data_IF_109291742413
#
_entry.id   IF_109291742413
#
_cell.length_a   1.000
_cell.length_b   1.000
_cell.length_c   1.000
_cell.angle_alpha   90.00
_cell.angle_beta   90.00
_cell.angle_gamma   90.00
#
_symmetry.space_group_name_H-M   'P 1'
#
loop_
_entity.id
_entity.type
_entity.pdbx_description
1 polymer ?
#
# COMPACT_ATOMS: atom_id res chain seq x y z
N UNK A 1 18.00 42.23 -17.38
CA UNK A 1 17.04 41.62 -18.26
C UNK A 1 16.69 39.77 -17.89
N UNK A 2 18.27 39.35 -17.90
CA UNK A 2 18.85 37.70 -17.21
C UNK A 2 17.82 37.65 -16.05
N UNK A 3 17.71 38.26 -15.08
CA UNK A 3 17.32 38.00 -13.44
C UNK A 3 15.97 37.61 -13.47
N UNK A 4 15.17 38.47 -14.72
CA UNK A 4 13.54 38.23 -14.49
C UNK A 4 13.51 36.48 -15.30
N UNK A 5 14.25 36.50 -15.94
CA UNK A 5 14.04 35.24 -17.14
C UNK A 5 14.15 34.05 -15.99
N UNK A 6 15.31 33.71 -15.24
CA UNK A 6 15.41 32.68 -14.33
C UNK A 6 14.29 32.33 -13.06
N UNK A 7 13.52 33.50 -13.04
CA UNK A 7 12.10 33.43 -11.61
C UNK A 7 10.73 32.67 -12.64
N UNK A 8 10.85 33.69 -13.89
CA UNK A 8 10.17 32.92 -14.62
C UNK A 8 10.16 31.78 -14.68
N UNK A 9 11.28 31.19 -15.17
CA UNK A 9 12.02 29.86 -15.85
C UNK A 9 11.36 28.74 -14.23
N UNK A 10 11.92 29.02 -13.15
CA UNK A 10 11.69 28.81 -11.73
C UNK A 10 10.33 28.57 -11.65
N UNK A 11 9.23 29.90 -11.91
CA UNK A 11 7.81 29.65 -11.53
C UNK A 11 6.83 28.76 -12.73
N UNK A 12 7.66 28.91 -13.81
CA UNK A 12 6.97 27.90 -14.94
C UNK A 12 7.32 26.06 -14.45
N UNK A 13 8.48 26.06 -14.13
CA UNK A 13 8.28 24.58 -13.10
C UNK A 13 7.72 24.18 -12.31
N UNK A 14 7.65 25.09 -11.59
CA UNK A 14 7.02 25.03 -10.32
C UNK A 14 5.18 25.13 -10.26
N UNK A 15 4.96 25.53 -11.44
CA UNK A 15 3.51 25.39 -11.99
C UNK A 15 3.53 24.11 -12.67
N UNK A 16 3.83 23.81 -13.67
CA UNK A 16 3.84 22.55 -13.90
C UNK A 16 3.77 21.52 -13.16
N UNK A 17 4.63 21.41 -12.03
CA UNK A 17 4.57 20.19 -11.15
C UNK A 17 3.48 20.11 -9.94
N UNK A 18 2.28 21.06 -10.24
CA UNK A 18 1.22 21.00 -9.45
C UNK A 18 0.01 21.12 -9.85
N UNK A 19 0.24 20.68 -11.12
CA UNK A 19 -0.82 19.77 -12.35
C UNK A 19 -1.37 18.45 -11.88
N UNK A 20 -0.86 17.59 -10.52
CA UNK A 20 -1.23 16.56 -10.24
C UNK A 20 -2.53 16.92 -9.41
N UNK A 21 -3.61 15.89 -9.50
CA UNK A 21 -4.72 15.72 -8.59
C UNK A 21 -4.00 15.71 -6.88
N UNK A 22 -3.95 16.96 -6.10
CA UNK A 22 -3.77 17.25 -4.96
C UNK A 22 -4.84 16.50 -4.15
N UNK A 23 -4.25 15.05 -3.80
CA UNK A 23 -5.28 14.82 -2.72
C UNK A 23 -5.35 15.40 -1.35
N UNK A 24 -6.07 15.84 -0.86
CA UNK A 24 -6.19 16.63 0.09
C UNK A 24 -6.54 16.65 1.44
N UNK A 25 -6.26 15.31 1.90
CA UNK A 25 -6.19 14.94 3.36
C UNK A 25 -4.95 15.28 4.83
N UNK A 26 -4.29 15.36 4.05
CA UNK A 26 -3.12 15.71 5.21
C UNK A 26 -3.03 17.53 5.07
N UNK A 27 -4.10 18.01 4.39
CA UNK A 27 -3.85 19.52 4.84
C UNK A 27 -4.30 20.15 6.09
N UNK A 28 -5.33 19.52 6.73
CA UNK A 28 -5.79 19.99 8.11
C UNK A 28 -4.53 19.92 9.56
N UNK A 29 -3.57 19.14 9.25
CA UNK A 29 -2.42 18.92 10.04
C UNK A 29 -1.26 20.05 9.78
N UNK A 30 -1.22 20.18 8.44
CA UNK A 30 -0.33 21.28 7.56
C UNK A 30 -0.55 22.55 8.80
N UNK A 31 -1.70 22.85 9.06
CA UNK A 31 -2.06 23.99 9.83
C UNK A 31 -2.50 24.43 10.62
N UNK A 32 -2.18 23.18 11.41
CA UNK A 32 -2.77 23.30 13.18
C UNK A 32 -0.90 23.40 13.97
N UNK A 33 -0.29 24.92 13.89
CA UNK A 33 0.54 25.18 14.79
C UNK A 33 0.55 24.84 16.10
N UNK A 34 -0.10 24.72 16.68
CA UNK A 34 -0.78 23.80 18.04
C UNK A 34 -0.14 22.44 18.62
N UNK A 35 -0.16 21.35 17.34
CA UNK A 35 -0.10 20.57 17.60
C UNK A 35 1.62 20.58 17.05
N UNK A 36 2.73 19.63 18.17
CA UNK A 36 3.39 19.15 17.84
C UNK A 36 3.72 18.48 16.54
N UNK A 37 2.62 17.05 15.83
CA UNK A 37 2.71 16.43 15.07
C UNK A 37 2.72 16.94 13.56
N UNK A 38 2.94 18.32 13.27
CA UNK A 38 2.85 19.41 12.39
C UNK A 38 4.01 19.06 12.08
N UNK A 39 5.37 18.94 12.30
CA UNK A 39 6.46 18.87 12.23
C UNK A 39 6.90 17.41 11.25
N UNK A 40 5.77 16.36 11.16
CA UNK A 40 5.70 15.54 10.44
C UNK A 40 5.34 15.81 9.19
N UNK A 41 4.59 16.74 8.49
CA UNK A 41 4.08 17.41 7.34
C UNK A 41 4.99 18.09 6.94
N UNK A 42 5.76 19.38 7.99
CA UNK A 42 6.34 19.89 6.79
C UNK A 42 7.70 20.39 8.14
N UNK A 43 9.38 19.99 8.06
CA UNK A 43 10.18 19.87 9.39
C UNK A 43 10.49 21.32 9.43
N UNK A 44 10.39 22.87 8.94
CA UNK A 44 10.24 24.08 9.21
C UNK A 44 9.25 24.50 10.07
N UNK A 45 7.86 23.84 10.28
CA UNK A 45 6.70 23.91 10.92
C UNK A 45 6.92 23.18 12.49
N UNK A 46 7.31 24.16 13.24
CA UNK A 46 7.60 24.16 14.94
C UNK A 46 6.27 24.29 15.23
N UNK A 47 6.08 23.39 16.22
CA UNK A 47 4.75 23.55 17.37
C UNK A 47 5.52 25.02 18.17
N UNK A 48 4.22 25.63 18.80
CA UNK A 48 4.10 26.68 19.74
C UNK A 48 4.80 26.64 20.96
N UNK A 49 4.75 25.08 21.45
CA UNK A 49 5.39 24.74 22.96
C UNK A 49 7.24 25.16 22.31
N UNK A 50 7.89 25.32 23.97
CA UNK A 50 9.08 25.30 24.28
C UNK A 50 9.51 23.89 23.87
N UNK A 51 8.74 22.73 24.32
CA UNK A 51 9.41 20.90 24.34
C UNK A 51 7.86 20.47 24.69
N UNK A 52 8.26 19.47 23.79
CA UNK A 52 7.05 18.64 24.28
C UNK A 52 7.71 17.22 24.60
N UNK A 53 7.00 16.27 24.86
CA UNK A 53 7.39 14.77 25.32
C UNK A 53 5.81 14.14 24.62
N UNK A 54 6.02 13.26 23.89
CA UNK A 54 5.13 12.14 23.42
C UNK A 54 4.77 10.35 23.71
N UNK A 55 4.19 10.18 24.72
CA UNK A 55 4.32 8.60 24.73
C UNK A 55 3.33 7.56 24.18
N UNK A 56 3.92 6.06 24.23
CA UNK A 56 2.89 5.05 23.19
C UNK A 56 1.60 5.47 23.57
N UNK A 57 0.92 5.47 22.64
CA UNK A 57 -1.19 5.35 22.66
C UNK A 57 -1.32 7.04 22.88
N UNK A 58 -0.37 7.81 23.42
CA UNK A 58 -1.03 8.93 23.58
C UNK A 58 -0.98 10.18 23.03
N UNK A 59 0.42 9.67 22.44
CA UNK A 59 1.43 11.04 21.68
C UNK A 59 0.44 11.57 20.06
N UNK A 60 0.51 10.15 19.14
CA UNK A 60 0.38 10.40 17.57
C UNK A 60 -0.13 8.75 17.12
N UNK A 61 -1.46 8.81 16.87
CA UNK A 61 -1.81 8.08 15.61
C UNK A 61 -2.33 8.52 14.33
N UNK A 62 -1.83 7.94 13.31
CA UNK A 62 -2.08 8.55 12.08
C UNK A 62 -2.61 7.36 11.53
N UNK A 63 -3.90 7.15 10.79
CA UNK A 63 -4.73 6.15 10.40
C UNK A 63 -5.58 7.12 9.01
N UNK A 64 -5.29 6.39 7.51
CA UNK A 64 -5.55 6.85 6.48
C UNK A 64 -5.92 5.49 5.91
N UNK A 65 -7.11 6.15 4.74
CA UNK A 65 -7.55 4.99 3.79
C UNK A 65 -8.48 5.82 2.74
N UNK A 66 -7.54 5.17 1.21
CA UNK A 66 -8.04 5.78 0.64
C UNK A 66 -8.86 4.95 -0.94
N UNK A 67 -9.82 5.46 -1.50
CA UNK A 67 -10.43 4.23 -2.47
C UNK A 67 -10.60 5.29 -3.57
N UNK A 68 -9.94 4.52 -4.96
CA UNK A 68 -9.98 5.63 -6.22
C UNK A 68 -11.32 4.67 -7.04
N UNK A 69 -11.63 3.39 -6.49
CA UNK A 69 -12.69 3.08 -7.14
C UNK A 69 -14.09 3.49 -7.36
N UNK A 70 -14.77 3.75 -5.92
CA UNK A 70 -16.27 3.80 -5.77
C UNK A 70 -16.42 4.58 -4.83
N UNK A 71 -17.55 5.48 -4.33
CA UNK A 71 -17.92 6.04 -3.07
C UNK A 71 -18.89 5.79 -2.25
N UNK A 72 -19.33 5.45 -1.45
CA UNK A 72 -20.68 5.37 -0.70
C UNK A 72 -22.03 5.15 -1.10
N UNK A 73 -22.06 6.29 -1.76
CA UNK A 73 -23.21 6.36 -2.65
C UNK A 73 -23.63 5.56 -3.82
N UNK A 74 -22.07 5.01 -4.29
CA UNK A 74 -21.80 4.34 -4.84
C UNK A 74 -22.74 2.49 -4.79
N UNK A 75 -22.52 2.01 -3.31
CA UNK A 75 -22.05 1.00 -2.96
C UNK A 75 -24.13 0.47 -2.90
N UNK A 76 -24.27 1.95 -2.74
CA UNK A 76 -26.09 1.26 -1.36
C UNK A 76 -27.04 2.48 -2.86
N UNK A 77 -27.69 1.63 -2.51
CA UNK A 77 -29.63 1.95 -3.25
C UNK A 77 -30.53 1.61 -2.35
N UNK A 78 -31.48 2.90 -2.53
CA UNK A 78 -32.73 2.81 -1.32
C UNK A 78 -33.61 1.74 -1.77
N UNK A 79 -34.17 0.49 -1.30
CA UNK A 79 -34.78 -0.01 -1.50
C UNK A 79 -35.95 0.31 -1.75
N UNK A 80 -37.06 0.04 -3.42
CA UNK A 80 -38.00 0.62 -3.70
C UNK A 80 -39.49 0.50 -2.77
N UNK A 81 -39.26 -0.62 -1.85
CA UNK A 81 -40.63 -1.47 -1.15
C UNK A 81 -40.25 -1.11 0.16
N UNK A 82 -39.00 -0.94 0.51
CA UNK A 82 -38.64 -0.59 2.45
C UNK A 82 -37.84 0.76 2.26
N UNK A 83 -38.39 1.53 2.38
CA UNK A 83 -37.54 3.25 2.71
C UNK A 83 -36.88 2.96 3.70
N UNK A 84 -36.52 2.18 4.47
CA UNK A 84 -35.49 1.96 6.02
C UNK A 84 -34.13 1.11 5.41
N UNK A 85 -34.65 0.30 4.54
CA UNK A 85 -33.59 -0.74 4.06
C UNK A 85 -32.48 -0.23 2.49
N UNK A 86 -31.62 -0.47 3.13
CA UNK A 86 -30.31 -0.54 1.56
C UNK A 86 -30.27 -1.95 1.04
N UNK A 87 -29.66 -2.06 -0.39
CA UNK A 87 -29.46 -2.72 -1.10
C UNK A 87 -28.06 -2.41 -2.09
N UNK A 88 -27.00 -3.37 -2.37
CA UNK A 88 -25.84 -3.33 -2.71
C UNK A 88 -26.23 -3.27 -4.33
N UNK A 89 -25.95 -1.98 -4.81
CA UNK A 89 -25.88 -2.04 -6.30
C UNK A 89 -24.84 -2.27 -7.17
N UNK A 90 -24.53 -3.50 -7.33
CA UNK A 90 -23.83 -3.72 -8.10
C UNK A 90 -23.10 -3.54 -9.47
N UNK A 91 -24.55 -3.11 -10.22
CA UNK A 91 -24.22 -2.30 -11.24
C UNK A 91 -23.58 -0.87 -11.46
N UNK A 92 -24.16 -0.44 -10.73
CA UNK A 92 -23.72 1.02 -9.91
C UNK A 92 -22.26 0.99 -9.84
N UNK A 93 -21.66 0.34 -8.82
CA UNK A 93 -20.45 -0.45 -8.46
C UNK A 93 -19.63 -0.52 -9.16
N UNK A 94 -19.88 -1.42 -10.33
CA UNK A 94 -19.27 -1.63 -11.64
C UNK A 94 -19.11 -0.70 -12.64
N UNK A 95 -20.00 0.06 -12.87
CA UNK A 95 -19.73 1.43 -13.52
C UNK A 95 -18.93 2.85 -13.08
N UNK A 96 -18.91 2.52 -11.80
CA UNK A 96 -18.04 3.71 -10.84
C UNK A 96 -16.26 2.99 -11.36
N UNK A 97 -16.58 1.92 -10.95
CA UNK A 97 -14.69 0.94 -11.03
C UNK A 97 -14.29 1.46 -12.51
N UNK A 98 -12.94 1.49 -12.64
CA UNK A 98 -12.06 2.12 -13.53
C UNK A 98 -11.16 0.68 -13.79
N UNK A 99 -10.59 0.55 -14.71
CA UNK A 99 -9.91 -0.92 -14.91
C UNK A 99 -9.21 -1.24 -14.37
N UNK A 100 -8.12 -0.01 -13.13
CA UNK A 100 -7.72 -0.65 -12.30
C UNK A 100 -8.00 0.39 -11.19
N UNK A 101 -8.54 -0.47 -9.81
CA UNK A 101 -8.62 0.40 -8.65
C UNK A 101 -7.74 0.30 -7.46
N UNK A 102 -7.50 1.40 -6.69
CA UNK A 102 -6.72 0.89 -5.40
C UNK A 102 -7.34 1.52 -4.34
N UNK A 103 -7.13 0.48 -3.44
CA UNK A 103 -7.36 0.66 -1.97
C UNK A 103 -6.06 0.94 -1.18
N UNK A 104 -5.85 1.79 -0.23
CA UNK A 104 -4.63 2.47 0.04
C UNK A 104 -5.24 2.51 1.53
N UNK A 105 -4.06 1.54 2.29
CA UNK A 105 -4.16 2.06 4.06
C UNK A 105 -2.90 2.69 4.26
N UNK A 106 -2.41 3.68 5.08
CA UNK A 106 -2.05 4.06 5.89
C UNK A 106 -1.71 4.12 7.58
N UNK A 107 -0.81 3.28 8.01
CA UNK A 107 -0.90 3.23 9.68
C UNK A 107 0.49 4.29 10.10
N UNK A 108 0.09 4.68 10.71
CA UNK A 108 1.54 5.62 11.59
C UNK A 108 1.64 5.52 12.98
N UNK A 109 2.10 4.47 13.81
CA UNK A 109 2.04 4.81 15.22
C UNK A 109 2.80 4.66 15.87
N UNK A 110 3.33 6.05 16.42
CA UNK A 110 4.25 6.67 17.54
C UNK A 110 4.64 6.31 18.72
N UNK A 111 5.80 5.61 18.89
CA UNK A 111 5.97 5.14 19.71
C UNK A 111 6.50 6.22 21.13
N UNK A 112 7.47 7.09 20.88
CA UNK A 112 8.40 7.58 21.59
C UNK A 112 8.29 9.29 20.70
N UNK A 113 7.83 10.52 20.75
CA UNK A 113 8.24 11.70 20.21
C UNK A 113 8.66 12.83 21.70
N UNK A 114 9.99 13.52 20.87
CA UNK A 114 9.91 14.64 21.83
C UNK A 114 10.54 15.66 20.85
N UNK A 115 10.35 17.13 21.30
CA UNK A 115 11.12 18.15 20.84
C UNK A 115 11.34 19.04 21.57
N UNK A 116 12.34 19.76 21.58
CA UNK A 116 12.60 21.16 22.20
C UNK A 116 13.50 22.35 21.59
N UNK A 117 12.75 23.42 22.03
CA UNK A 117 13.85 24.92 21.65
C UNK A 117 14.75 25.06 22.37
N UNK A 118 16.06 25.33 21.51
CA UNK A 118 17.16 25.75 21.64
C UNK A 118 17.39 27.08 21.52
N UNK A 119 17.55 28.09 22.68
CA UNK A 119 17.59 28.95 22.17
C UNK A 119 16.20 29.59 21.32
N UNK A 120 15.78 31.28 21.03
CA UNK A 120 14.95 31.07 19.88
C UNK A 120 15.28 30.90 18.71
N UNK A 121 15.86 30.35 18.07
CA UNK A 121 15.81 30.59 16.76
C UNK A 121 15.96 28.64 16.27
N UNK A 122 16.13 28.04 16.94
CA UNK A 122 16.93 26.55 16.97
C UNK A 122 16.06 25.20 17.57
N UNK A 123 14.86 24.70 16.32
CA UNK A 123 14.17 23.49 17.02
C UNK A 123 14.65 22.21 16.92
N UNK A 124 14.85 21.61 17.90
CA UNK A 124 15.52 20.16 17.77
C UNK A 124 13.77 19.04 18.20
N UNK A 125 14.11 18.04 17.16
CA UNK A 125 12.92 16.55 17.38
C UNK A 125 13.45 15.34 17.34
N UNK A 126 13.17 14.54 17.69
CA UNK A 126 13.44 12.70 17.64
C UNK A 126 12.15 12.28 17.90
N UNK A 127 11.64 10.83 17.23
CA UNK A 127 11.02 10.61 17.23
C UNK A 127 10.94 9.19 16.88
N UNK A 128 10.54 7.94 17.23
CA UNK A 128 10.25 6.55 16.79
C UNK A 128 8.60 6.05 16.36
N UNK A 129 8.62 5.27 15.15
CA UNK A 129 7.22 5.38 14.99
C UNK A 129 7.43 3.98 14.55
N UNK A 130 6.52 3.27 14.04
CA UNK A 130 5.98 1.49 13.35
C UNK A 130 5.30 2.57 12.26
N UNK A 131 5.20 2.38 11.22
CA UNK A 131 4.49 2.36 10.07
C UNK A 131 4.14 1.30 8.95
N UNK A 132 2.99 1.18 8.68
CA UNK A 132 2.49 0.45 7.95
C UNK A 132 1.88 1.13 6.69
N UNK A 133 2.52 0.72 5.09
CA UNK A 133 1.92 1.03 4.02
C UNK A 133 1.19 -0.02 3.85
N UNK A 134 0.08 0.16 2.76
CA UNK A 134 -0.69 -1.01 2.30
C UNK A 134 -0.92 -0.52 1.04
N UNK A 135 -1.11 -0.70 -0.56
CA UNK A 135 -1.49 -0.39 -1.44
C UNK A 135 -1.94 -1.22 -2.21
N UNK A 136 -3.46 -2.14 -2.11
CA UNK A 136 -4.37 -3.12 -2.72
C UNK A 136 -4.58 -2.52 -4.56
N UNK A 137 -4.56 -2.89 -5.27
CA UNK A 137 -4.73 -2.89 -6.60
C UNK A 137 -5.45 -3.91 -6.97
N UNK A 138 -6.95 -3.76 -7.28
CA UNK A 138 -7.82 -5.01 -7.83
C UNK A 138 -8.82 -4.34 -9.26
N UNK A 139 -8.77 -5.18 -10.34
CA UNK A 139 -9.59 -5.35 -11.35
C UNK A 139 -11.32 -4.73 -10.98
N UNK A 140 -11.80 -3.89 -11.84
CA UNK A 140 -13.14 -3.94 -12.45
C UNK A 140 -13.94 -5.18 -12.55
N UNK A 141 -12.59 -6.55 -13.39
CA UNK A 141 -13.35 -7.49 -13.71
C UNK A 141 -13.69 -8.18 -12.65
N UNK A 142 -13.43 -8.27 -11.06
CA UNK A 142 -14.18 -9.15 -10.28
C UNK A 142 -15.41 -8.61 -10.08
N UNK A 143 -15.72 -7.57 -10.70
CA UNK A 143 -17.33 -7.18 -10.10
C UNK A 143 -18.47 -7.53 -11.12
N UNK A 144 -17.32 -7.66 -12.75
CA UNK A 144 -17.61 -7.77 -14.23
C UNK A 144 -18.06 -9.21 -14.11
N UNK A 145 -17.53 -10.30 -12.99
CA UNK A 145 -17.66 -11.75 -12.92
C UNK A 145 -18.79 -12.18 -12.54
N UNK A 146 -19.33 -11.45 -12.12
CA UNK A 146 -20.96 -12.05 -11.33
C UNK A 146 -21.73 -12.62 -12.59
N UNK A 147 -21.52 -11.75 -13.82
CA UNK A 147 -22.02 -11.97 -14.93
C UNK A 147 -21.70 -13.01 -15.96
N UNK A 148 -20.77 -13.98 -15.36
CA UNK A 148 -20.02 -15.04 -15.71
C UNK A 148 -18.91 -14.66 -16.65
N UNK A 149 -17.60 -15.35 -16.91
CA UNK A 149 -16.16 -15.05 -17.52
C UNK A 149 -16.91 -15.48 -19.98
N UNK A 150 -18.03 -15.41 -19.65
CA UNK A 150 -18.08 -16.19 -20.85
C UNK A 150 -18.65 -14.44 -21.87
N UNK A 151 -17.91 -14.26 -23.18
CA UNK A 151 -17.52 -13.48 -23.49
C UNK A 151 -17.81 -13.78 -25.45
N UNK A 152 -18.77 -13.25 -25.88
CA UNK A 152 -19.00 -13.64 -27.50
C UNK A 152 -18.17 -12.91 -28.32
N UNK A 153 -17.23 -11.91 -27.25
CA UNK A 153 -16.04 -11.19 -28.68
C UNK A 153 -14.35 -11.88 -27.70
N UNK A 154 -14.84 -12.52 -27.46
CA UNK A 154 -13.24 -13.29 -26.92
C UNK A 154 -12.73 -12.49 -25.76
N UNK A 155 -13.02 -11.35 -24.99
CA UNK A 155 -12.40 -10.82 -24.60
C UNK A 155 -11.85 -11.42 -22.70
N UNK A 156 -11.08 -11.60 -22.65
CA UNK A 156 -10.47 -12.19 -21.43
C UNK A 156 -10.70 -11.33 -20.51
N UNK A 157 -11.03 -11.48 -18.91
CA UNK A 157 -11.47 -11.00 -18.10
C UNK A 157 -9.84 -10.75 -17.14
N UNK A 158 -9.63 -9.64 -16.71
CA UNK A 158 -8.51 -9.87 -16.02
C UNK A 158 -8.84 -9.91 -14.29
N UNK A 159 -8.10 -10.70 -13.71
CA UNK A 159 -8.46 -10.72 -12.47
C UNK A 159 -7.18 -10.59 -11.72
N UNK A 160 -5.89 -10.31 -12.15
CA UNK A 160 -4.80 -10.26 -11.65
C UNK A 160 -4.98 -8.87 -10.60
N UNK A 161 -4.38 -9.09 -8.89
CA UNK A 161 -4.60 -8.30 -8.26
C UNK A 161 -3.12 -7.60 -7.92
N UNK A 162 -2.47 -6.72 -7.45
CA UNK A 162 -1.26 -6.48 -6.99
C UNK A 162 -1.43 -5.86 -5.14
N UNK A 163 -0.43 -6.23 -4.62
CA UNK A 163 -0.26 -5.75 -3.19
C UNK A 163 1.30 -5.41 -3.34
N UNK A 164 1.31 -3.89 -2.31
CA UNK A 164 2.30 -3.77 -1.88
C UNK A 164 2.21 -3.03 -0.33
N UNK A 165 2.58 -4.06 0.38
CA UNK A 165 2.39 -3.82 1.76
C UNK A 165 4.32 -3.87 2.36
N UNK A 166 4.34 -2.49 2.73
CA UNK A 166 5.71 -2.33 4.08
C UNK A 166 5.60 -2.31 5.22
N UNK A 167 6.22 -2.55 6.26
CA UNK A 167 5.94 -2.61 7.42
C UNK A 167 7.61 -2.49 8.14
N UNK A 168 7.64 -1.13 8.77
CA UNK A 168 9.48 -0.13 8.63
C UNK A 168 8.96 0.13 9.91
N UNK A 169 9.58 0.72 10.97
CA UNK A 169 10.26 1.37 12.09
C UNK A 169 11.21 2.69 11.72
N UNK A 170 10.60 3.87 11.90
CA UNK A 170 10.96 4.99 11.57
C UNK A 170 12.11 5.71 12.57
N UNK A 171 13.54 5.96 12.53
CA UNK A 171 14.45 6.68 13.65
C UNK A 171 14.10 8.30 13.33
N UNK A 172 13.53 8.89 13.53
CA UNK A 172 13.41 10.48 12.66
C UNK A 172 14.21 11.34 13.88
N UNK A 173 15.47 12.20 13.63
CA UNK A 173 15.86 13.00 13.94
C UNK A 173 15.78 14.39 13.13
N UNK A 174 15.09 15.79 13.70
CA UNK A 174 15.06 16.83 12.92
C UNK A 174 15.18 17.86 13.46
N UNK A 175 15.91 19.09 12.70
CA UNK A 175 16.73 20.29 13.30
C UNK A 175 15.74 20.91 12.09
N UNK A 176 15.46 22.33 12.68
CA UNK A 176 14.69 23.55 12.26
C UNK A 176 15.34 24.94 12.69
N UNK A 177 15.78 25.75 12.18
CA UNK A 177 16.17 26.89 12.17
C UNK A 177 15.34 28.22 11.59
N UNK A 178 15.26 29.26 12.82
CA UNK A 178 14.47 30.25 12.05
C UNK A 178 15.30 31.19 11.84
N UNK A 179 15.48 32.03 10.96
CA UNK A 179 16.13 33.26 10.57
C UNK A 179 15.36 34.33 10.96
N UNK A 180 16.24 35.62 10.58
CA UNK A 180 15.31 37.14 11.10
C UNK A 180 14.93 37.89 10.06
N UNK A 181 14.85 37.28 8.92
CA UNK A 181 14.23 37.54 7.55
C UNK A 181 12.35 36.57 7.78
N UNK A 182 12.42 36.09 8.72
CA UNK A 182 10.88 35.64 8.69
C UNK A 182 10.90 33.94 7.98
N UNK A 183 12.38 33.70 7.66
CA UNK A 183 12.45 32.19 6.65
C UNK A 183 12.44 30.92 7.95
N UNK A 184 12.08 29.84 8.00
CA UNK A 184 12.87 28.65 8.67
C UNK A 184 12.76 27.44 8.24
N UNK A 185 13.79 27.13 7.84
CA UNK A 185 14.31 25.80 7.23
C UNK A 185 14.37 24.41 8.24
N UNK A 186 13.81 23.58 7.88
CA UNK A 186 13.93 22.41 8.31
C UNK A 186 14.09 21.01 7.63
N UNK A 187 15.21 20.24 8.57
CA UNK A 187 15.49 18.97 7.91
C UNK A 187 15.60 18.10 8.80
N UNK A 188 15.07 16.71 8.42
CA UNK A 188 14.94 15.81 9.23
C UNK A 188 15.31 14.54 8.79
N UNK A 189 16.04 13.41 9.71
CA UNK A 189 16.94 12.47 8.88
C UNK A 189 15.80 11.52 9.09
N UNK A 190 16.39 10.17 8.70
CA UNK A 190 15.72 8.80 8.79
C UNK A 190 16.53 8.06 8.81
N UNK A 191 16.61 7.14 9.75
CA UNK A 191 16.74 5.87 9.65
C UNK A 191 15.33 4.36 9.07
N UNK A 192 16.03 4.03 8.83
CA UNK A 192 14.37 2.83 8.50
C UNK A 192 14.85 1.58 8.99
N UNK A 193 14.47 0.41 9.68
CA UNK A 193 14.18 -0.75 9.66
C UNK A 193 13.23 -1.77 9.32
N UNK A 194 12.99 -1.85 8.46
CA UNK A 194 11.84 -2.81 7.32
C UNK A 194 11.98 -4.01 8.11
N UNK A 195 10.43 -4.30 8.44
CA UNK A 195 10.02 -5.40 9.60
C UNK A 195 9.43 -6.35 8.33
N UNK A 196 8.47 -6.11 7.26
CA UNK A 196 8.16 -7.11 6.13
C UNK A 196 7.96 -6.22 5.21
N UNK A 197 8.04 -6.47 4.01
CA UNK A 197 7.64 -6.55 2.67
C UNK A 197 6.92 -7.27 1.76
N UNK A 198 5.77 -7.23 0.63
CA UNK A 198 4.99 -7.70 0.05
C UNK A 198 5.04 -6.85 -0.96
N UNK A 199 5.28 -7.24 -1.97
CA UNK A 199 5.65 -6.25 -3.36
C UNK A 199 5.13 -7.38 -4.83
N UNK A 200 4.26 -6.97 -5.25
CA UNK A 200 3.77 -7.66 -6.44
C UNK A 200 3.58 -6.80 -7.79
N UNK A 201 5.17 -6.64 -8.24
CA UNK A 201 5.49 -6.48 -9.71
C UNK A 201 4.41 -6.57 -10.91
N UNK A 202 4.53 -7.80 -10.57
CA UNK A 202 3.28 -8.58 -11.39
C UNK A 202 2.59 -9.21 -11.31
N UNK A 203 1.48 -9.16 -11.67
CA UNK A 203 0.76 -10.42 -11.17
C UNK A 203 -0.39 -9.81 -12.19
N UNK A 204 -0.90 -10.44 -13.14
CA UNK A 204 -1.82 -10.87 -14.27
C UNK A 204 -1.89 -12.49 -13.95
N UNK A 205 -3.37 -12.07 -14.20
CA UNK A 205 -4.62 -13.42 -14.14
C UNK A 205 -5.19 -13.06 -15.12
N UNK A 206 -5.47 -13.69 -16.37
CA UNK A 206 -6.48 -13.65 -17.24
C UNK A 206 -7.52 -14.85 -17.48
N UNK A 207 -8.26 -14.66 -17.40
CA UNK A 207 -9.62 -15.65 -17.66
C UNK A 207 -10.45 -15.72 -18.59
N UNK A 208 -10.74 -16.52 -19.83
CA UNK A 208 -11.10 -16.79 -20.74
C UNK A 208 -12.37 -17.48 -21.30
N UNK A 209 -13.07 -17.86 -21.24
CA UNK A 209 -14.17 -18.95 -22.06
C UNK A 209 -13.81 -19.17 -23.34
N UNK A 210 -13.84 -20.54 -24.22
CA UNK A 210 -13.43 -20.51 -25.11
C UNK A 210 -15.05 -21.06 -25.79
N UNK A 211 -15.61 -20.60 -27.09
CA UNK A 211 -16.86 -21.39 -27.84
C UNK A 211 -16.11 -22.29 -28.54
N UNK A 212 -16.07 -23.80 -28.38
CA UNK A 212 -16.08 -24.78 -28.73
C UNK A 212 -17.53 -24.99 -29.88
N UNK A 213 -16.97 -25.69 -31.04
CA UNK A 213 -18.07 -26.14 -31.68
C UNK A 213 -18.43 -27.36 -31.42
N UNK A 214 -17.91 -27.58 -29.89
CA UNK A 214 -18.65 -28.70 -29.43
C UNK A 214 -19.41 -28.13 -28.13
N UNK A 215 -20.74 -28.26 -27.54
CA UNK A 215 -20.47 -27.98 -26.23
C UNK A 215 -20.22 -27.62 -25.30
N UNK A 216 -19.06 -27.77 -25.12
CA UNK A 216 -17.86 -27.77 -24.33
C UNK A 216 -17.11 -26.84 -24.22
N UNK A 217 -17.07 -26.32 -22.98
CA UNK A 217 -16.45 -25.07 -23.51
C UNK A 217 -15.00 -25.10 -22.62
N UNK A 218 -13.85 -24.12 -22.94
CA UNK A 218 -12.70 -24.19 -22.28
C UNK A 218 -12.32 -23.24 -21.28
N UNK A 219 -11.64 -23.32 -20.62
CA UNK A 219 -11.62 -22.15 -19.40
C UNK A 219 -9.47 -22.19 -19.66
N UNK A 220 -9.67 -20.83 -20.53
CA UNK A 220 -8.31 -20.82 -20.38
C UNK A 220 -7.55 -19.63 -19.75
N UNK A 221 -6.52 -19.90 -18.78
CA UNK A 221 -6.02 -19.28 -17.83
C UNK A 221 -4.52 -18.45 -18.46
N UNK A 222 -4.44 -17.52 -18.43
CA UNK A 222 -3.51 -16.94 -18.66
C UNK A 222 -2.31 -15.83 -17.21
N UNK A 223 -1.18 -16.19 -16.90
CA UNK A 223 -0.87 -16.06 -15.87
C UNK A 223 0.62 -15.24 -15.98
N UNK A 224 0.75 -14.32 -15.21
CA UNK A 224 2.15 -13.95 -15.42
C UNK A 224 2.77 -13.34 -14.06
N UNK A 225 3.23 -14.05 -13.21
CA UNK A 225 3.49 -13.33 -11.55
C UNK A 225 5.07 -13.06 -11.37
N UNK A 226 5.46 -11.94 -10.73
CA UNK A 226 6.28 -11.63 -10.27
C UNK A 226 6.34 -10.66 -8.77
N UNK A 227 6.26 -11.66 -7.92
CA UNK A 227 6.16 -11.31 -6.19
C UNK A 227 7.50 -11.17 -6.07
N UNK A 228 7.74 -10.41 -4.64
CA UNK A 228 8.81 -10.53 -4.04
C UNK A 228 8.28 -9.99 -2.71
N UNK A 229 9.36 -10.69 -1.57
CA UNK A 229 8.65 -10.51 -0.28
C UNK A 229 10.32 -10.59 0.55
N UNK A 230 10.17 -9.65 1.98
CA UNK A 230 11.05 -9.83 3.07
C UNK A 230 10.24 -9.85 3.74
N UNK A 231 10.30 -11.06 5.18
CA UNK A 231 9.81 -11.15 6.28
C UNK A 231 10.64 -11.53 6.92
N UNK A 232 10.29 -10.85 8.68
CA UNK A 232 11.69 -11.57 9.86
C UNK A 232 11.49 -13.01 9.88
N UNK A 233 10.45 -14.12 9.71
CA UNK A 233 10.53 -15.22 9.52
C UNK A 233 10.96 -16.10 8.33
N UNK A 234 11.30 -17.16 8.36
CA UNK A 234 11.55 -18.30 7.62
C UNK A 234 10.47 -18.66 6.86
N UNK A 235 10.20 -19.01 5.80
CA UNK A 235 9.00 -18.83 5.24
C UNK A 235 8.86 -19.75 4.29
N UNK A 236 8.02 -20.94 3.01
CA UNK A 236 8.46 -21.70 1.80
C UNK A 236 7.01 -21.59 1.58
N UNK A 237 7.67 -22.46 -0.29
CA UNK A 237 6.05 -22.36 -0.87
C UNK A 237 5.84 -23.90 -0.44
N UNK A 238 4.82 -24.82 0.04
CA UNK A 238 5.04 -26.25 -0.66
C UNK A 238 4.33 -26.55 -1.78
N UNK A 239 4.49 -27.71 -1.88
CA UNK A 239 3.91 -27.84 -3.81
C UNK A 239 3.34 -29.26 -3.39
N UNK A 240 2.54 -29.59 -3.86
CA UNK A 240 1.94 -30.92 -4.43
C UNK A 240 2.76 -31.64 -5.48
N UNK A 241 1.96 -33.14 -5.38
CA UNK A 241 2.82 -34.36 -6.65
C UNK A 241 3.02 -33.80 -7.61
N UNK A 242 2.54 -33.01 -8.39
CA UNK A 242 2.49 -31.94 -9.42
C UNK A 242 3.67 -30.96 -9.81
N UNK A 243 4.51 -31.05 -8.18
CA UNK A 243 5.11 -29.78 -8.45
C UNK A 243 4.73 -28.36 -8.75
N UNK A 244 3.45 -28.19 -8.29
CA UNK A 244 2.44 -27.07 -8.09
C UNK A 244 2.73 -26.25 -7.29
N UNK A 245 2.53 -25.09 -6.74
CA UNK A 245 2.42 -24.20 -5.51
C UNK A 245 1.27 -24.21 -4.75
N UNK A 246 0.73 -25.31 -3.80
CA UNK A 246 -0.65 -25.77 -2.90
C UNK A 246 -0.32 -24.80 -1.53
N UNK A 247 0.64 -23.94 -1.30
CA UNK A 247 0.48 -23.00 -0.38
C UNK A 247 1.49 -22.66 0.36
N UNK A 248 1.82 -21.90 1.09
CA UNK A 248 2.81 -21.74 1.78
C UNK A 248 3.19 -21.73 3.30
N UNK A 249 4.06 -22.33 4.16
CA UNK A 249 4.64 -22.64 5.22
C UNK A 249 5.13 -21.71 6.47
N UNK A 250 5.51 -21.53 7.07
CA UNK A 250 6.63 -21.01 8.01
C UNK A 250 7.67 -21.76 8.36
N UNK A 251 8.88 -22.17 8.22
CA UNK A 251 9.78 -22.91 8.10
C UNK A 251 10.28 -22.89 9.47
N UNK A 252 10.14 -21.85 10.32
CA UNK A 252 11.27 -21.99 11.90
C UNK A 252 10.07 -21.89 12.94
N UNK A 253 9.12 -22.00 12.64
CA UNK A 253 8.53 -22.65 14.06
C UNK A 253 6.96 -23.02 13.30
N UNK A 254 6.42 -23.90 14.25
CA UNK A 254 4.47 -24.04 14.09
C UNK A 254 4.07 -23.27 14.73
N UNK A 255 3.08 -22.23 13.40
CA UNK A 255 2.20 -21.14 13.89
C UNK A 255 1.12 -21.46 14.98
N UNK A 256 0.49 -22.77 14.52
CA UNK A 256 -0.23 -23.42 15.94
C UNK A 256 0.30 -23.51 17.32
N UNK A 257 1.52 -23.82 17.57
CA UNK A 257 2.09 -24.47 18.85
C UNK A 257 2.15 -22.57 19.06
N UNK A 258 1.58 -22.80 20.44
CA UNK A 258 2.17 -21.11 21.38
C UNK A 258 3.26 -21.11 21.92
N UNK A 259 3.46 -22.33 22.11
CA UNK A 259 5.24 -22.41 23.02
C UNK A 259 6.00 -22.06 22.32
N UNK A 260 5.79 -22.61 20.88
CA UNK A 260 6.90 -22.40 19.89
C UNK A 260 7.12 -20.86 19.09
N UNK A 261 5.76 -20.26 19.27
CA UNK A 261 5.61 -19.14 18.64
C UNK A 261 6.29 -18.23 19.95
N UNK A 262 6.03 -18.35 20.93
CA UNK A 262 6.36 -17.52 22.43
C UNK A 262 8.00 -17.95 22.55
N UNK A 263 8.80 -19.01 22.12
CA UNK A 263 10.23 -19.56 22.06
C UNK A 263 10.73 -18.11 21.19
N UNK A 264 9.91 -18.49 20.04
CA UNK A 264 10.57 -17.69 18.87
C UNK A 264 10.67 -16.29 18.94
N UNK A 265 9.56 -15.30 19.05
CA UNK A 265 9.56 -14.27 19.49
C UNK A 265 10.51 -13.37 20.72
N UNK A 266 10.85 -14.69 21.75
CA UNK A 266 11.47 -14.41 23.65
C UNK A 266 13.29 -14.11 22.32
N UNK A 267 13.47 -14.85 21.67
CA UNK A 267 15.10 -15.56 20.92
C UNK A 267 15.02 -14.65 19.52
N UNK A 268 13.59 -13.79 19.55
CA UNK A 268 14.43 -12.71 18.05
C UNK A 268 13.89 -11.61 18.09
N UNK A 269 13.50 -11.39 19.77
CA UNK A 269 13.11 -9.83 20.02
C UNK A 269 14.09 -8.66 19.25
N UNK A 270 15.06 -8.94 19.44
CA UNK A 270 16.16 -8.09 18.82
C UNK A 270 15.68 -7.92 17.41
N UNK A 271 15.45 -8.87 17.02
CA UNK A 271 15.64 -8.73 15.31
C UNK A 271 14.66 -7.98 14.78
N UNK A 272 13.41 -7.94 15.96
CA UNK A 272 12.02 -6.97 15.10
C UNK A 272 12.33 -5.98 15.61
N UNK A 273 13.19 -5.35 16.04
CA UNK A 273 13.71 -3.79 16.16
C UNK A 273 14.67 -3.30 15.58
N UNK A 274 15.69 -3.88 14.91
CA UNK A 274 16.84 -3.96 14.29
C UNK A 274 17.25 -5.04 13.43
N UNK A 275 16.27 -5.21 11.88
CA UNK A 275 16.77 -6.35 11.29
C UNK A 275 17.99 -5.74 10.02
N UNK A 276 18.59 -6.71 8.89
CA UNK A 276 19.29 -5.99 7.98
C UNK A 276 18.87 -5.79 6.92
N UNK A 277 17.28 -5.41 7.11
CA UNK A 277 16.77 -4.37 6.12
C UNK A 277 16.82 -2.93 6.34
N UNK A 278 17.66 -2.44 5.70
CA UNK A 278 18.43 -0.94 6.22
C UNK A 278 17.94 -0.17 5.33
N UNK A 279 17.38 1.12 5.69
CA UNK A 279 16.70 2.18 4.62
C UNK A 279 17.37 3.72 5.55
N UNK A 280 17.20 4.50 4.27
CA UNK A 280 17.49 5.61 4.92
C UNK A 280 16.29 6.91 4.05
N UNK A 281 15.71 8.34 5.03
CA UNK A 281 15.17 9.05 4.28
C UNK A 281 15.52 10.60 5.21
N UNK A 282 14.92 11.54 3.89
CA UNK A 282 15.62 12.90 4.25
C UNK A 282 14.22 13.43 3.71
N UNK A 283 13.78 14.41 4.98
CA UNK A 283 12.57 15.41 4.77
C UNK A 283 13.03 16.79 5.08
N UNK A 284 12.14 17.66 4.11
CA UNK A 284 13.16 18.87 3.58
C UNK A 284 12.08 19.69 3.67
N UNK A 285 12.03 21.03 4.24
CA UNK A 285 10.54 21.99 4.56
C UNK A 285 11.55 23.60 4.49
N UNK A 286 10.29 24.31 4.17
CA UNK A 286 10.79 25.84 4.32
C UNK A 286 9.46 25.91 5.14
N UNK A 287 9.07 27.29 5.55
CA UNK A 287 8.29 28.41 5.97
C UNK A 287 8.63 29.43 6.22
N UNK A 288 8.26 30.51 5.04
CA UNK A 288 8.35 32.11 5.22
C UNK A 288 7.19 32.65 5.28
N UNK A 289 7.41 33.88 6.56
CA UNK A 289 6.20 34.50 6.73
C UNK A 289 6.52 35.60 6.08
N UNK A 290 6.03 36.46 5.38
CA UNK A 290 5.73 37.62 4.66
C UNK A 290 5.92 38.58 5.33
N UNK A 291 4.07 38.35 5.66
CA UNK A 291 4.10 39.35 6.75
C UNK A 291 3.18 38.65 7.66
N UNK A 292 2.45 39.61 8.52
CA UNK A 292 1.03 39.27 9.59
C UNK A 292 0.03 37.97 9.26
N UNK A 293 -0.23 38.56 7.97
CA UNK A 293 -1.41 38.13 6.79
C UNK A 293 -1.06 36.99 5.46
N UNK A 294 0.12 36.68 5.60
CA UNK A 294 0.90 35.87 4.04
C UNK A 294 2.26 35.26 4.42
N UNK A 295 1.81 33.51 4.56
CA UNK A 295 2.90 32.97 4.67
C UNK A 295 3.37 31.90 3.92
N UNK A 296 3.93 31.42 2.81
CA UNK A 296 4.36 30.73 2.33
C UNK A 296 5.12 29.66 2.35
N UNK A 297 4.75 28.04 2.51
CA UNK A 297 6.01 26.82 2.81
C UNK A 297 5.37 26.33 2.06
N UNK A 298 6.66 25.40 2.22
CA UNK A 298 6.39 24.40 0.93
C UNK A 298 7.52 22.52 1.80
N UNK A 299 7.32 21.38 1.48
CA UNK A 299 7.93 20.04 2.04
C UNK A 299 8.17 19.13 0.89
N UNK A 300 9.36 18.26 0.88
CA UNK A 300 9.15 17.36 0.88
C UNK A 300 9.65 16.64 1.43
N UNK A 301 8.42 15.56 1.76
CA UNK A 301 8.73 14.61 2.86
C UNK A 301 8.72 13.02 2.60
N UNK A 302 9.61 12.34 3.53
CA UNK A 302 9.90 10.86 2.96
C UNK A 302 10.27 10.49 1.45
N UNK A 303 11.45 10.97 1.27
CA UNK A 303 12.25 10.99 0.52
C UNK A 303 12.94 9.83 0.67
N UNK A 304 13.60 8.57 0.38
CA UNK A 304 14.08 7.95 1.21
C UNK A 304 14.00 6.64 0.10
N UNK A 305 14.51 5.41 1.01
CA UNK A 305 14.55 3.93 0.42
C UNK A 305 14.76 2.70 1.27
N UNK A 306 14.49 1.59 1.60
CA UNK A 306 14.97 0.58 2.66
C UNK A 306 15.47 -0.73 1.46
N UNK A 307 16.42 -1.21 1.61
CA UNK A 307 16.77 -2.40 1.05
C UNK A 307 16.54 -3.53 1.90
N UNK A 308 15.43 -4.47 1.55
CA UNK A 308 15.36 -5.78 2.26
C UNK A 308 16.25 -6.44 1.51
N UNK A 309 16.32 -7.39 2.55
CA UNK A 309 17.51 -8.48 2.65
C UNK A 309 17.06 -9.80 3.30
N UNK A 310 16.57 -9.51 4.51
CA UNK A 310 16.04 -10.37 5.53
C UNK A 310 14.91 -11.26 4.58
N UNK A 311 15.36 -13.01 4.53
CA UNK A 311 13.99 -14.26 3.59
C UNK A 311 13.65 -13.04 2.98
N UNK A 312 14.69 -12.75 1.94
CA UNK A 312 14.51 -12.04 0.70
C UNK A 312 13.71 -12.94 -0.53
N UNK A 313 12.51 -13.70 -0.81
CA UNK A 313 11.94 -14.09 -2.23
C UNK A 313 11.39 -13.86 -2.93
N UNK A 314 11.88 -14.14 -4.00
CA UNK A 314 11.19 -13.73 -5.61
C UNK A 314 9.92 -14.99 -5.92
N UNK A 315 9.30 -14.55 -6.14
CA UNK A 315 8.49 -15.53 -6.98
C UNK A 315 8.19 -15.38 -8.48
N UNK A 316 8.45 -16.50 -9.19
CA UNK A 316 8.24 -15.59 -10.79
C UNK A 316 7.37 -16.95 -11.07
N UNK A 317 6.35 -16.71 -11.87
CA UNK A 317 5.59 -17.39 -12.85
C UNK A 317 4.92 -17.01 -13.80
N UNK A 318 5.26 -18.06 -15.21
CA UNK A 318 4.18 -17.30 -16.08
C UNK A 318 3.99 -18.62 -17.20
N UNK A 319 2.67 -18.47 -17.65
CA UNK A 319 2.45 -19.57 -18.17
C UNK A 319 0.91 -19.78 -18.77
N UNK A 320 0.54 -20.50 -19.51
CA UNK A 320 -0.91 -21.01 -19.94
C UNK A 320 -1.35 -22.01 -19.27
N UNK A 321 -2.87 -22.28 -18.73
CA UNK A 321 -3.47 -23.50 -18.41
C UNK A 321 -4.65 -23.46 -18.94
N UNK A 322 -5.59 -24.38 -19.68
CA UNK A 322 -6.61 -25.00 -19.91
C UNK A 322 -7.29 -25.84 -19.32
N UNK A 323 -8.23 -25.77 -18.50
CA UNK A 323 -9.68 -26.46 -17.94
C UNK A 323 -10.61 -26.74 -19.04
N UNK A 324 -10.38 -27.88 -19.78
CA UNK A 324 -11.20 -28.42 -20.69
C UNK A 324 -12.23 -29.33 -19.75
N UNK A 325 -13.73 -28.55 -20.57
CA UNK A 325 -15.25 -28.71 -19.86
C UNK A 325 -15.57 -30.08 -19.79
N UNK A 326 -16.09 -31.04 -18.61
CA UNK A 326 -16.66 -31.76 -18.19
C UNK A 326 -18.00 -32.78 -19.29
N UNK A 327 -17.66 -33.15 -20.19
CA UNK A 327 -18.48 -33.82 -21.46
C UNK A 327 -19.57 -34.76 -20.46
N UNK A 328 -20.38 -33.94 -19.30
CA UNK A 328 -21.87 -34.92 -18.95
C UNK A 328 -22.68 -35.95 -19.75
N UNK A 329 -22.60 -35.92 -20.63
CA UNK A 329 -23.19 -36.84 -21.45
C UNK A 329 -22.58 -37.89 -21.46
N UNK A 330 -21.69 -38.23 -21.75
CA UNK A 330 -20.32 -39.03 -21.92
C UNK A 330 -20.27 -40.01 -19.96
N UNK A 331 -20.42 -39.30 -18.89
CA UNK A 331 -20.69 -39.45 -17.81
C UNK A 331 -22.15 -40.08 -17.24
N UNK A 332 -22.94 -40.07 -18.21
CA UNK A 332 -24.00 -40.16 -17.44
C UNK A 332 -24.75 -41.40 -16.77
N UNK A 333 -24.66 -41.03 -15.39
CA UNK A 333 -24.82 -42.14 -14.02
C UNK A 333 -23.54 -43.06 -13.83
N UNK A 334 -22.49 -41.84 -14.32
CA UNK A 334 -21.16 -42.89 -13.15
C UNK A 334 -20.61 -40.86 -11.94
N UNK A 335 -21.29 -40.85 -11.05
CA UNK A 335 -20.66 -39.70 -10.59
C UNK A 335 -19.42 -39.89 -10.44
N UNK A 336 -18.92 -40.71 -9.84
CA UNK A 336 -17.05 -40.75 -10.11
C UNK A 336 -16.07 -40.21 -11.05
N UNK A 337 -16.58 -40.56 -12.24
CA UNK A 337 -16.03 -40.46 -12.93
C UNK A 337 -16.02 -39.13 -13.70
N UNK A 338 -17.08 -38.60 -13.18
CA UNK A 338 -17.06 -36.91 -13.96
C UNK A 338 -15.86 -36.12 -12.98
N UNK A 339 -15.98 -36.55 -11.41
CA UNK A 339 -15.01 -35.85 -10.72
C UNK A 339 -13.66 -35.75 -11.03
N UNK A 340 -13.33 -37.23 -11.65
CA UNK A 340 -11.85 -37.94 -12.28
C UNK A 340 -11.65 -37.45 -13.71
N UNK A 341 -12.63 -36.73 -14.40
CA UNK A 341 -12.63 -36.25 -15.56
C UNK A 341 -11.36 -34.99 -16.09
N UNK A 342 -11.72 -33.95 -15.03
CA UNK A 342 -10.59 -33.00 -15.30
C UNK A 342 -9.46 -33.45 -15.87
N UNK A 343 -8.87 -33.68 -17.01
CA UNK A 343 -7.52 -33.67 -17.31
C UNK A 343 -7.15 -32.06 -17.17
N UNK A 344 -5.96 -32.00 -16.32
CA UNK A 344 -5.32 -30.43 -16.78
C UNK A 344 -4.12 -30.37 -17.36
N UNK A 345 -3.99 -30.26 -18.56
CA UNK A 345 -2.90 -29.63 -19.59
C UNK A 345 -2.09 -28.61 -19.46
N UNK A 346 -0.50 -28.50 -18.57
CA UNK A 346 0.25 -27.65 -18.58
C UNK A 346 1.20 -27.57 -19.72
N UNK A 347 1.20 -26.46 -20.30
CA UNK A 347 2.20 -26.24 -21.81
C UNK A 347 3.44 -25.79 -20.81
#
# INVERSE_FOLDING_TARGET
MKKNSLIVFFATILFSLVSNSIYSQDNLLYNMSHVPQINNTNPAKNPSCKAFVGFPALSSLYFDINNTGFVYKDIFKQMPTELDSFMIDLDKIENALESKNYLTFDYKYSLINFGFRIKQEWYFTFGISTNINEQFMFPRDYVSLRRGNYSETGIPLNLGIKENLSIYHEFAAGLSKKFYNGLTLGVKIKYLSGLANLQSNKLNLSWATSTADTAIYDWNFDTDFDIRSSVPVGWGFTRDSSNFIDGAEITEFDPDSSAQVEKFLNENRNSFLFTNNRGFGIDIGFDYKIDNQFSVSGSIIDLGFIKWKDNAKTLTQSGQFVVSGIDMAKYYGDYNSVVNAGTTTWA
#
